data_IF_526158913988
#
_entry.id   IF_526158913988
#
_cell.length_a   1.000
_cell.length_b   1.000
_cell.length_c   1.000
_cell.angle_alpha   90.00
_cell.angle_beta   90.00
_cell.angle_gamma   90.00
#
_symmetry.space_group_name_H-M   'P 1'
#
loop_
_entity.id
_entity.type
_entity.pdbx_description
1 polymer ?
#
# COMPACT_ATOMS: atom_id res chain seq x y z
N UNK A 1 34.02 -24.86 5.29
CA UNK A 1 33.87 -23.87 6.06
C UNK A 1 35.57 -23.13 5.68
N UNK A 2 35.74 -22.24 4.89
CA UNK A 2 37.09 -21.12 4.98
C UNK A 2 37.96 -20.89 6.22
N UNK A 3 38.65 -21.00 6.78
CA UNK A 3 39.44 -20.82 8.19
C UNK A 3 39.93 -19.04 8.15
N UNK A 4 39.97 -18.35 6.87
CA UNK A 4 40.51 -16.96 6.69
C UNK A 4 39.46 -16.36 7.12
N UNK A 5 38.66 -16.43 7.42
CA UNK A 5 36.87 -15.56 7.71
C UNK A 5 36.45 -15.09 9.11
N UNK A 6 37.64 -16.42 9.90
CA UNK A 6 36.49 -16.15 11.93
C UNK A 6 37.38 -14.87 12.13
N UNK A 7 38.61 -14.43 11.65
CA UNK A 7 39.48 -13.36 12.33
C UNK A 7 39.02 -11.82 11.84
N UNK A 8 38.48 -11.87 10.48
CA UNK A 8 38.27 -10.69 9.99
C UNK A 8 36.83 -9.84 10.19
N UNK A 9 36.80 -8.43 10.65
CA UNK A 9 35.59 -7.83 10.71
C UNK A 9 35.30 -6.68 9.77
N UNK A 10 33.74 -6.26 9.84
CA UNK A 10 33.25 -5.45 8.62
C UNK A 10 34.13 -4.00 8.34
N UNK A 11 34.72 -3.87 9.11
CA UNK A 11 35.40 -2.87 9.41
C UNK A 11 36.82 -2.58 8.31
N UNK A 12 37.30 -4.31 8.88
CA UNK A 12 39.03 -4.95 7.77
C UNK A 12 37.96 -4.35 6.40
N UNK A 13 37.00 -5.01 5.70
CA UNK A 13 37.00 -4.90 4.89
C UNK A 13 36.36 -3.84 4.04
N UNK A 14 36.08 -2.72 4.98
CA UNK A 14 35.44 -1.53 4.02
C UNK A 14 36.46 -0.77 3.05
N UNK A 15 37.87 -0.62 3.24
CA UNK A 15 38.92 -0.43 3.16
C UNK A 15 38.55 -0.74 1.64
N UNK A 16 38.94 -1.95 1.22
CA UNK A 16 38.99 -3.15 0.32
C UNK A 16 37.22 -3.05 -0.30
N UNK A 17 36.17 -2.32 0.39
CA UNK A 17 34.79 -2.31 -0.21
C UNK A 17 34.98 -0.99 -1.29
N UNK A 18 35.63 0.23 -0.88
CA UNK A 18 35.68 1.23 -0.99
C UNK A 18 36.26 1.18 -2.46
N UNK A 19 37.60 0.53 -2.37
CA UNK A 19 37.86 0.53 -3.82
C UNK A 19 37.90 -0.02 -4.45
N UNK A 20 37.39 -1.37 -4.40
CA UNK A 20 36.33 -2.25 -5.70
C UNK A 20 35.03 -1.80 -5.86
N UNK A 21 34.43 -0.60 -5.10
CA UNK A 21 33.19 0.03 -5.27
C UNK A 21 33.41 1.30 -6.61
N UNK A 22 34.66 1.77 -5.97
CA UNK A 22 35.26 3.37 -6.94
C UNK A 22 35.60 2.59 -8.63
N UNK A 23 36.23 0.66 -8.75
CA UNK A 23 36.12 0.34 -9.76
C UNK A 23 34.83 0.08 -10.55
N UNK A 24 33.83 -0.46 -9.90
CA UNK A 24 32.70 -0.86 -10.42
C UNK A 24 31.58 0.57 -10.03
N UNK A 25 31.68 1.65 -10.30
CA UNK A 25 31.10 2.67 -10.85
C UNK A 25 30.00 2.81 -9.06
N UNK A 26 30.86 2.75 -8.10
CA UNK A 26 29.88 3.27 -6.70
C UNK A 26 29.05 1.80 -6.28
N UNK A 27 29.65 -0.13 -6.74
CA UNK A 27 28.65 -0.66 -6.36
C UNK A 27 29.59 -2.04 -6.14
N UNK A 28 29.65 -2.90 -5.26
CA UNK A 28 30.45 -3.88 -4.98
C UNK A 28 29.50 -5.29 -6.08
N UNK A 29 30.04 -6.02 -6.71
CA UNK A 29 29.78 -6.97 -7.82
C UNK A 29 29.12 -7.94 -6.43
N UNK A 30 28.24 -8.78 -6.83
CA UNK A 30 27.93 -9.63 -6.07
C UNK A 30 28.54 -11.13 -6.09
N UNK A 31 29.33 -11.11 -7.40
CA UNK A 31 29.98 -12.35 -7.61
C UNK A 31 31.68 -12.23 -7.18
N UNK A 32 31.74 -11.02 -6.58
CA UNK A 32 33.39 -10.74 -5.91
C UNK A 32 33.84 -11.46 -4.32
N UNK A 33 34.89 -12.00 -4.30
CA UNK A 33 35.42 -12.55 -3.45
C UNK A 33 35.20 -11.65 -1.89
N UNK A 34 34.84 -10.15 -2.17
CA UNK A 34 34.40 -9.27 -0.97
C UNK A 34 32.96 -9.42 -0.42
N UNK A 35 32.61 -9.92 -1.57
CA UNK A 35 30.45 -9.64 -1.05
C UNK A 35 30.31 -11.37 -0.54
N UNK A 36 31.33 -12.20 -0.98
CA UNK A 36 31.09 -13.63 -0.28
C UNK A 36 31.81 -13.08 1.55
N UNK A 37 32.60 -12.81 1.64
CA UNK A 37 33.21 -12.48 3.42
C UNK A 37 32.30 -11.91 3.50
N UNK A 38 31.77 -10.49 3.02
CA UNK A 38 30.66 -10.20 3.71
C UNK A 38 29.65 -10.97 4.34
N UNK A 39 29.20 -11.32 3.20
CA UNK A 39 28.11 -12.90 3.16
C UNK A 39 28.42 -13.68 4.60
N UNK A 40 29.36 -14.41 4.95
CA UNK A 40 30.07 -15.24 5.84
C UNK A 40 30.23 -14.56 7.27
N UNK A 41 30.32 -13.19 7.24
CA UNK A 41 30.89 -12.45 8.21
C UNK A 41 29.12 -12.32 9.11
N UNK A 42 28.15 -11.80 7.87
CA UNK A 42 27.16 -11.47 8.26
C UNK A 42 26.26 -12.72 8.93
N UNK A 43 26.43 -13.75 8.22
CA UNK A 43 26.08 -15.18 8.63
C UNK A 43 27.03 -15.48 10.33
N UNK A 44 27.62 -15.08 10.57
CA UNK A 44 28.36 -15.51 11.76
C UNK A 44 27.99 -14.71 12.85
N UNK A 45 27.67 -13.37 12.62
CA UNK A 45 27.11 -11.88 13.59
C UNK A 45 26.03 -12.58 14.26
N UNK A 46 26.25 -12.65 15.28
CA UNK A 46 24.56 -12.85 16.51
C UNK A 46 23.65 -11.57 16.50
N UNK A 47 23.12 -11.68 15.35
CA UNK A 47 21.69 -11.13 15.04
C UNK A 47 20.73 -11.15 15.93
N UNK A 48 20.45 -11.72 16.90
CA UNK A 48 19.32 -11.48 17.98
C UNK A 48 20.07 -10.43 18.97
N UNK A 49 21.06 -10.68 19.13
CA UNK A 49 21.68 -9.70 20.52
C UNK A 49 21.54 -8.29 20.05
N UNK A 50 22.37 -8.19 18.76
CA UNK A 50 21.64 -7.17 17.96
C UNK A 50 20.38 -6.19 17.93
N UNK A 51 19.67 -6.93 17.56
CA UNK A 51 17.91 -6.69 17.51
C UNK A 51 17.60 -6.38 19.10
N UNK A 52 17.87 -7.22 20.05
CA UNK A 52 17.98 -6.89 21.38
C UNK A 52 18.38 -5.19 22.09
N UNK A 53 19.41 -5.25 21.35
CA UNK A 53 20.08 -4.20 21.96
C UNK A 53 19.62 -2.64 20.91
N UNK A 54 18.66 -2.80 19.89
CA UNK A 54 18.45 -1.52 19.05
C UNK A 54 17.12 -1.68 19.48
N UNK A 55 16.25 -2.59 20.00
CA UNK A 55 14.97 -3.02 20.92
C UNK A 55 14.89 -1.59 22.23
N UNK A 56 16.16 -1.95 23.04
CA UNK A 56 16.11 -1.18 24.08
C UNK A 56 16.06 0.47 23.38
N UNK A 57 17.02 0.82 22.61
CA UNK A 57 17.40 2.23 22.66
C UNK A 57 16.09 2.46 21.18
N UNK A 58 15.40 2.51 21.13
CA UNK A 58 14.24 2.84 20.50
C UNK A 58 13.20 3.52 21.31
N UNK A 59 13.47 5.17 20.82
CA UNK A 59 12.33 6.00 21.60
C UNK A 59 10.99 5.35 21.68
N UNK A 60 10.65 6.00 23.02
CA UNK A 60 9.20 5.35 23.50
C UNK A 60 8.56 6.31 22.27
N UNK A 61 6.95 6.14 21.62
CA UNK A 61 6.70 7.04 21.05
C UNK A 61 5.55 8.10 22.33
N UNK A 62 5.86 9.23 21.70
CA UNK A 62 5.65 10.45 22.72
C UNK A 62 3.73 10.01 22.76
N UNK A 63 3.02 9.93 22.24
CA UNK A 63 1.93 9.40 22.43
C UNK A 63 1.35 7.81 22.47
N UNK A 64 0.85 6.63 23.16
CA UNK A 64 0.31 5.70 23.65
C UNK A 64 -0.28 5.73 22.49
N UNK A 65 -0.28 4.13 21.79
CA UNK A 65 -1.24 3.98 20.65
C UNK A 65 -2.91 4.63 21.39
N UNK A 66 -3.69 5.38 21.19
CA UNK A 66 -5.23 5.43 21.68
C UNK A 66 -5.70 4.06 21.14
N UNK A 67 -6.14 3.65 22.27
CA UNK A 67 -7.34 2.53 21.80
C UNK A 67 -8.48 2.91 20.79
N UNK A 68 -8.31 2.35 19.54
CA UNK A 68 -9.19 2.13 18.31
C UNK A 68 -10.68 1.76 18.89
N UNK A 69 -11.68 2.74 18.74
CA UNK A 69 -12.62 2.93 18.91
C UNK A 69 -13.51 2.28 18.45
N UNK A 70 -13.10 1.20 17.93
CA UNK A 70 -13.88 -0.20 17.51
C UNK A 70 -15.39 -0.26 18.24
N UNK A 71 -15.68 0.49 19.38
CA UNK A 71 -17.04 0.38 19.58
C UNK A 71 -18.26 1.25 19.31
N UNK A 72 -17.60 2.36 18.88
CA UNK A 72 -18.52 3.34 18.04
C UNK A 72 -19.63 3.12 17.32
N UNK A 73 -20.60 2.61 17.14
CA UNK A 73 -21.40 2.33 16.88
C UNK A 73 -22.21 3.83 16.07
N UNK A 74 -21.49 5.01 16.45
CA UNK A 74 -21.52 5.85 15.28
C UNK A 74 -20.08 5.63 13.61
N UNK A 75 -21.05 6.10 12.94
CA UNK A 75 -20.22 5.58 11.58
C UNK A 75 -19.54 6.41 11.15
N UNK A 76 -19.28 7.84 11.91
CA UNK A 76 -18.14 9.10 11.83
C UNK A 76 -16.67 9.11 12.49
N UNK A 77 -16.71 8.28 13.75
CA UNK A 77 -15.65 7.65 14.12
C UNK A 77 -15.04 6.36 14.01
N UNK A 78 -15.51 5.76 13.46
CA UNK A 78 -14.59 4.83 12.78
C UNK A 78 -13.65 4.89 12.27
N UNK A 79 -12.62 4.60 12.26
CA UNK A 79 -10.96 5.19 11.19
C UNK A 79 -11.44 4.47 9.98
N UNK A 80 -11.98 5.44 8.79
CA UNK A 80 -12.40 5.41 7.75
C UNK A 80 -11.09 6.58 7.47
N UNK A 81 -9.68 6.01 6.81
CA UNK A 81 -9.20 7.03 6.03
C UNK A 81 -9.17 8.30 5.72
N UNK A 82 -9.44 9.53 6.33
CA UNK A 82 -9.15 10.82 5.05
C UNK A 82 -10.09 11.19 4.44
N UNK A 83 -11.49 10.50 4.13
CA UNK A 83 -12.24 10.79 2.52
C UNK A 83 -13.48 10.98 3.75
N UNK A 84 -13.98 11.04 4.61
CA UNK A 84 -15.58 11.34 5.00
C UNK A 84 -16.17 12.74 4.66
N UNK A 85 -15.67 13.44 3.94
CA UNK A 85 -16.60 14.28 3.49
C UNK A 85 -16.39 14.32 1.50
N UNK A 86 -17.16 13.19 1.45
CA UNK A 86 -17.77 13.50 -0.49
C UNK A 86 -19.33 13.86 -0.42
N UNK A 87 -18.99 14.76 -1.10
CA UNK A 87 -20.19 15.25 -1.59
C UNK A 87 -21.13 14.57 -2.69
N UNK A 88 -22.61 14.51 -2.95
CA UNK A 88 -23.22 13.78 -3.49
C UNK A 88 -22.53 13.22 -5.06
N UNK A 89 -21.59 12.45 -5.71
CA UNK A 89 -21.16 12.15 -6.64
C UNK A 89 -22.22 12.41 -7.83
N UNK A 90 -23.55 12.20 -7.52
CA UNK A 90 -24.48 12.25 -8.51
C UNK A 90 -25.59 12.93 -7.50
N UNK A 91 -26.78 13.21 -7.81
CA UNK A 91 -27.78 14.08 -7.58
C UNK A 91 -28.75 12.92 -7.90
N UNK A 92 -29.23 12.41 -6.80
CA UNK A 92 -29.71 11.63 -6.20
C UNK A 92 -29.35 9.65 -6.56
N UNK A 93 -28.38 9.35 -6.91
CA UNK A 93 -28.24 8.23 -6.85
C UNK A 93 -26.51 7.14 -6.42
N UNK A 94 -26.73 7.81 -4.96
CA UNK A 94 -25.33 7.33 -4.32
C UNK A 94 -25.36 5.84 -4.18
N UNK A 95 -26.76 5.15 -3.86
CA UNK A 95 -27.31 3.69 -3.55
C UNK A 95 -26.27 2.82 -4.59
N UNK A 96 -25.90 2.74 -5.94
CA UNK A 96 -25.26 2.55 -6.65
C UNK A 96 -23.69 2.49 -6.40
N UNK A 97 -23.02 3.29 -6.11
CA UNK A 97 -21.58 3.44 -5.74
C UNK A 97 -21.22 3.29 -4.28
N UNK A 98 -21.69 3.48 -3.34
CA UNK A 98 -22.10 3.49 -1.90
C UNK A 98 -22.97 2.68 -0.67
N UNK A 99 -24.08 2.08 -1.36
CA UNK A 99 -24.74 1.63 -0.87
C UNK A 99 -24.59 -0.08 -0.62
N UNK A 100 -25.00 -0.60 0.11
CA UNK A 100 -24.88 -2.32 0.39
C UNK A 100 -25.44 -2.91 -1.04
N UNK A 101 -24.92 -3.63 -1.61
CA UNK A 101 -25.20 -4.59 -2.72
C UNK A 101 -26.57 -5.60 -2.82
N UNK A 102 -27.80 -4.60 -2.34
CA UNK A 102 -28.92 -5.49 -2.31
C UNK A 102 -29.70 -5.86 -3.52
N UNK A 103 -29.32 -5.27 -4.43
CA UNK A 103 -29.75 -5.27 -5.77
C UNK A 103 -29.23 -6.00 -6.84
N UNK A 104 -29.47 -6.73 -7.93
CA UNK A 104 -28.77 -7.58 -8.84
C UNK A 104 -27.92 -5.76 -10.14
N UNK A 105 -26.61 -6.14 -10.57
CA UNK A 105 -26.45 -5.11 -11.60
C UNK A 105 -26.88 -4.78 -12.60
N UNK A 106 -27.94 -3.85 -12.30
CA UNK A 106 -27.99 -3.23 -13.88
C UNK A 106 -27.24 -3.42 -15.48
N UNK A 107 -26.04 -3.23 -15.10
CA UNK A 107 -25.23 -3.60 -16.39
C UNK A 107 -25.34 -4.83 -16.91
N UNK A 108 -25.72 -5.95 -16.19
CA UNK A 108 -25.73 -7.41 -16.59
C UNK A 108 -27.22 -7.57 -16.65
N UNK A 109 -28.03 -7.18 -16.22
CA UNK A 109 -29.50 -7.29 -15.78
C UNK A 109 -30.47 -6.31 -16.44
N UNK A 110 -31.40 -6.45 -17.48
CA UNK A 110 -31.77 -5.06 -17.73
C UNK A 110 -33.33 -5.65 -16.33
N UNK A 111 -33.38 -4.43 -15.50
CA UNK A 111 -34.70 -4.53 -14.93
C UNK A 111 -35.59 -4.15 -15.01
N UNK A 112 -35.77 -3.23 -16.12
CA UNK A 112 -37.00 -2.91 -16.91
C UNK A 112 -37.44 -4.17 -17.84
N UNK A 113 -36.84 -5.10 -18.55
CA UNK A 113 -37.24 -5.80 -19.17
C UNK A 113 -37.60 -7.21 -18.30
N UNK A 114 -36.79 -7.46 -17.52
CA UNK A 114 -37.07 -8.75 -16.80
C UNK A 114 -38.00 -8.04 -15.15
N UNK A 115 -38.59 -7.07 -15.54
CA UNK A 115 -38.97 -7.15 -13.97
C UNK A 115 -38.21 -7.40 -12.43
N UNK A 116 -37.09 -7.36 -12.54
CA UNK A 116 -36.30 -7.42 -11.12
C UNK A 116 -35.62 -6.10 -11.00
N UNK A 117 -35.24 -6.06 -9.11
CA UNK A 117 -35.25 -5.15 -8.47
C UNK A 117 -33.27 -4.99 -9.06
N UNK A 118 -32.80 -4.27 -10.01
CA UNK A 118 -31.74 -4.03 -9.91
C UNK A 118 -31.11 -2.41 -9.57
N UNK A 119 -29.38 -2.27 -9.26
CA UNK A 119 -29.14 -1.10 -8.95
C UNK A 119 -29.10 -0.23 -9.72
N UNK A 120 -29.26 1.30 -9.60
CA UNK A 120 -29.54 2.22 -10.51
C UNK A 120 -28.43 2.18 -11.36
N UNK A 121 -28.03 2.15 -12.45
CA UNK A 121 -26.79 2.60 -12.87
C UNK A 121 -27.16 3.91 -13.97
N UNK A 122 -28.46 4.03 -14.15
CA UNK A 122 -28.73 5.35 -14.75
C UNK A 122 -27.97 6.81 -14.19
N UNK A 123 -27.31 7.98 -14.48
CA UNK A 123 -26.44 9.11 -14.30
C UNK A 123 -24.99 8.49 -13.83
N UNK A 124 -24.69 7.38 -13.46
CA UNK A 124 -23.46 6.88 -12.31
C UNK A 124 -22.05 6.89 -13.67
N UNK A 125 -21.08 7.68 -13.51
CA UNK A 125 -20.00 7.68 -14.26
C UNK A 125 -20.35 8.18 -15.68
N UNK A 126 -19.10 7.57 -16.54
CA UNK A 126 -19.24 7.76 -18.16
C UNK A 126 -20.13 6.57 -18.43
N UNK A 127 -20.99 7.40 -19.28
CA UNK A 127 -22.47 6.36 -20.19
C UNK A 127 -21.85 6.73 -21.56
N UNK A 128 -21.97 5.76 -22.47
CA UNK A 128 -22.37 5.89 -23.27
C UNK A 128 -23.40 5.73 -23.98
N UNK A 129 -24.36 7.01 -24.99
CA UNK A 129 -24.98 7.04 -25.56
C UNK A 129 -25.10 6.97 -26.55
N UNK A 130 -26.15 6.23 -27.41
CA UNK A 130 -26.11 6.65 -28.77
C UNK A 130 -26.97 7.17 -29.78
N UNK A 131 -26.64 8.29 -30.49
CA UNK A 131 -27.63 9.60 -30.76
C UNK A 131 -27.27 10.79 -29.78
N UNK A 132 -26.16 11.30 -29.68
CA UNK A 132 -25.83 11.58 -28.15
C UNK A 132 -26.78 13.67 -28.93
N UNK A 133 -27.45 14.03 -28.75
CA UNK A 133 -28.33 15.39 -29.02
C UNK A 133 -27.19 16.41 -27.58
N UNK A 134 -26.75 16.08 -26.65
CA UNK A 134 -26.65 16.58 -25.51
C UNK A 134 -25.34 15.77 -25.01
N UNK A 135 -24.36 17.06 -24.23
CA UNK A 135 -23.32 16.59 -23.82
C UNK A 135 -23.46 15.49 -22.63
N UNK A 136 -22.74 14.34 -22.45
CA UNK A 136 -22.65 13.48 -21.17
C UNK A 136 -22.85 13.84 -19.48
N UNK A 137 -23.51 13.11 -18.72
CA UNK A 137 -23.67 14.01 -17.72
C UNK A 137 -22.36 14.12 -16.72
N UNK A 138 -21.65 13.51 -16.88
CA UNK A 138 -20.32 14.14 -16.31
C UNK A 138 -19.56 15.50 -16.86
N UNK A 139 -19.53 15.79 -18.20
CA UNK A 139 -19.56 17.04 -18.61
C UNK A 139 -20.33 18.12 -18.73
N UNK A 140 -21.82 18.02 -17.80
CA UNK A 140 -22.87 18.98 -17.63
C UNK A 140 -22.34 19.82 -16.28
N UNK A 141 -21.66 19.47 -15.51
CA UNK A 141 -21.00 20.05 -14.52
C UNK A 141 -19.98 21.15 -14.70
N UNK A 142 -20.07 22.10 -14.35
CA UNK A 142 -19.06 23.07 -14.09
C UNK A 142 -19.16 23.96 -12.83
#
# INVERSE_FOLDING_TARGET
>A
MSEQTYHATRQDLRKAESRVANLHGGQNPADSNLSHMKSIIDQNSNKPEQIERVKANLPLPEQPPTASDWSSSDQRTVNVGSGGIEGPISSEMDSGLRGPATASSSVRVSGSELHQNTAPSKGIGRQAVEGLDDLPSDAKAR
#
